data_IF_273331434736
#
_entry.id   IF_273331434736
#
_cell.length_a   1.000
_cell.length_b   1.000
_cell.length_c   1.000
_cell.angle_alpha   90.00
_cell.angle_beta   90.00
_cell.angle_gamma   90.00
#
_symmetry.space_group_name_H-M   'P 1'
#
loop_
_entity.id
_entity.type
_entity.pdbx_description
1 polymer ?
#
# COMPACT_ATOMS: atom_id res chain seq x y z
N UNK A 1 26.44 -78.98 5.78
CA UNK A 1 25.34 -77.98 5.94
C UNK A 1 26.11 -76.72 7.03
N UNK A 2 27.36 -76.14 6.34
CA UNK A 2 28.28 -74.59 7.14
C UNK A 2 28.14 -73.83 6.49
N UNK A 3 27.76 -74.04 4.84
CA UNK A 3 27.96 -72.53 4.46
C UNK A 3 26.40 -71.38 4.18
N UNK A 4 25.79 -71.87 3.93
CA UNK A 4 24.60 -70.87 3.94
C UNK A 4 24.16 -70.04 4.64
N UNK A 5 25.02 -69.84 5.76
CA UNK A 5 24.83 -68.83 7.38
C UNK A 5 25.21 -67.61 7.06
N UNK A 6 26.37 -67.38 6.08
CA UNK A 6 27.22 -66.21 5.89
C UNK A 6 26.89 -65.27 4.52
N UNK A 7 25.79 -65.64 4.19
CA UNK A 7 25.55 -64.97 2.90
C UNK A 7 24.27 -63.98 3.40
N UNK A 8 23.25 -63.92 4.32
CA UNK A 8 22.06 -63.71 4.64
C UNK A 8 22.53 -62.36 6.14
N UNK A 9 23.91 -62.51 6.66
CA UNK A 9 24.38 -62.06 7.54
C UNK A 9 25.10 -60.30 6.97
N UNK A 10 25.15 -60.30 5.35
CA UNK A 10 25.76 -59.01 4.81
C UNK A 10 24.77 -58.34 3.88
N UNK A 11 23.70 -58.85 4.04
CA UNK A 11 22.16 -58.32 3.35
C UNK A 11 21.61 -57.39 4.68
N UNK A 12 22.07 -57.40 5.53
CA UNK A 12 21.23 -57.02 6.29
C UNK A 12 21.77 -55.60 7.01
N UNK A 13 23.22 -55.23 7.14
CA UNK A 13 23.67 -54.11 7.22
C UNK A 13 23.94 -53.32 6.56
N UNK A 14 22.84 -53.08 5.55
CA UNK A 14 23.07 -51.80 4.51
C UNK A 14 21.35 -50.72 4.77
N UNK A 15 21.00 -51.30 6.33
CA UNK A 15 19.50 -49.95 6.17
C UNK A 15 20.02 -49.61 7.83
N UNK A 16 20.99 -49.10 8.41
CA UNK A 16 21.65 -48.45 9.11
C UNK A 16 22.06 -46.74 8.44
N UNK A 17 21.14 -46.27 7.58
CA UNK A 17 21.25 -44.69 7.47
C UNK A 17 21.77 -44.24 8.75
N UNK A 18 22.88 -44.23 9.39
CA UNK A 18 22.86 -43.01 10.50
C UNK A 18 23.51 -41.87 9.55
N UNK A 19 22.10 -40.59 9.42
CA UNK A 19 22.61 -40.10 8.54
C UNK A 19 22.67 -38.85 9.84
N UNK A 20 23.73 -38.13 9.75
CA UNK A 20 23.92 -37.67 11.11
C UNK A 20 23.67 -36.12 10.58
N UNK A 21 22.88 -35.78 11.34
CA UNK A 21 21.88 -34.44 10.49
C UNK A 21 23.60 -33.28 10.11
N UNK A 22 23.68 -33.30 8.66
CA UNK A 22 24.75 -32.59 7.63
C UNK A 22 24.40 -31.21 8.20
N UNK A 23 25.18 -30.24 9.00
CA UNK A 23 25.22 -28.75 9.17
C UNK A 23 24.42 -28.12 8.46
N UNK A 24 24.24 -28.82 6.93
CA UNK A 24 23.97 -27.68 5.52
C UNK A 24 22.44 -27.65 5.85
N UNK A 25 21.62 -28.58 6.81
CA UNK A 25 20.31 -28.79 7.02
C UNK A 25 19.98 -27.88 7.84
N UNK A 26 20.63 -27.92 9.15
CA UNK A 26 20.25 -27.46 10.20
C UNK A 26 20.65 -25.11 9.76
N UNK A 27 21.44 -25.30 8.67
CA UNK A 27 22.12 -23.73 8.45
C UNK A 27 20.43 -23.05 7.79
N UNK A 28 20.01 -24.27 6.68
CA UNK A 28 18.53 -24.08 5.73
C UNK A 28 17.15 -23.85 6.91
N UNK A 29 17.44 -24.60 7.86
CA UNK A 29 16.31 -24.68 8.96
C UNK A 29 16.36 -23.21 9.40
N UNK A 30 17.61 -23.03 10.24
CA UNK A 30 17.80 -21.51 10.88
C UNK A 30 17.66 -20.03 9.99
N UNK A 31 18.18 -20.18 8.35
CA UNK A 31 17.75 -18.91 7.47
C UNK A 31 16.07 -19.12 7.23
N UNK A 32 15.54 -20.27 6.92
CA UNK A 32 13.81 -20.36 6.82
C UNK A 32 13.44 -19.34 7.91
N UNK A 33 13.63 -20.33 9.54
CA UNK A 33 12.99 -19.81 10.47
C UNK A 33 13.30 -17.86 10.67
N UNK A 34 14.50 -17.75 10.77
CA UNK A 34 14.56 -16.19 10.11
C UNK A 34 14.08 -15.26 9.43
N UNK A 35 13.66 -15.85 8.32
CA UNK A 35 12.99 -15.29 7.01
C UNK A 35 11.41 -15.42 7.36
N UNK A 36 11.06 -16.33 7.94
CA UNK A 36 9.56 -16.41 8.74
C UNK A 36 9.40 -15.73 9.49
N UNK A 37 9.75 -14.99 10.70
CA UNK A 37 9.98 -14.55 11.85
C UNK A 37 10.18 -12.81 10.69
N UNK A 38 10.80 -12.95 10.28
CA UNK A 38 10.75 -11.18 9.66
C UNK A 38 9.50 -11.11 9.21
N UNK A 39 8.90 -12.23 8.12
CA UNK A 39 8.06 -12.20 7.00
C UNK A 39 6.45 -11.88 8.25
N UNK A 40 6.41 -12.86 9.57
CA UNK A 40 5.39 -12.61 10.30
C UNK A 40 5.61 -11.16 11.33
N UNK A 41 6.58 -10.66 11.38
CA UNK A 41 6.96 -9.26 12.05
C UNK A 41 6.34 -8.68 10.79
N UNK A 42 6.82 -8.58 9.82
CA UNK A 42 5.94 -7.22 8.76
C UNK A 42 5.07 -7.45 8.64
N UNK A 43 4.34 -9.14 8.42
CA UNK A 43 2.58 -8.88 8.58
C UNK A 43 1.66 -8.83 9.66
N UNK A 44 2.39 -8.54 10.63
CA UNK A 44 1.97 -8.01 11.81
C UNK A 44 1.63 -6.76 11.53
N UNK A 45 2.35 -5.95 11.17
CA UNK A 45 2.09 -4.56 10.95
C UNK A 45 1.54 -4.22 10.11
N UNK A 46 1.12 -4.58 8.89
CA UNK A 46 0.06 -4.82 7.84
C UNK A 46 -1.48 -5.38 8.05
N UNK A 47 -1.69 -6.15 9.41
CA UNK A 47 -2.83 -6.51 10.01
C UNK A 47 -4.20 -5.08 10.62
N UNK A 48 -5.11 -5.57 9.64
CA UNK A 48 -5.49 -4.59 10.42
C UNK A 48 -6.09 -4.05 11.36
N UNK A 49 -5.67 -4.97 12.65
CA UNK A 49 -6.03 -4.38 13.65
C UNK A 49 -4.76 -4.01 14.57
N UNK A 50 -3.57 -3.81 13.67
CA UNK A 50 -2.35 -3.04 14.32
C UNK A 50 -2.71 -1.79 14.53
N UNK A 51 -1.68 -1.38 15.35
CA UNK A 51 -2.31 0.52 15.24
C UNK A 51 -2.08 1.60 14.03
N UNK A 52 -0.66 0.87 13.53
CA UNK A 52 -0.59 1.75 12.40
C UNK A 52 -1.48 2.20 11.48
N UNK A 53 -1.91 0.84 11.35
CA UNK A 53 -3.23 1.01 10.01
C UNK A 53 -4.47 1.13 10.51
N UNK A 54 -4.68 1.57 11.89
CA UNK A 54 -5.69 2.31 12.72
C UNK A 54 -5.83 3.16 12.38
N UNK A 55 -4.86 4.03 12.81
CA UNK A 55 -4.29 5.08 12.71
C UNK A 55 -4.37 6.00 11.19
N UNK A 56 -3.62 5.04 10.13
CA UNK A 56 -4.01 5.46 8.97
C UNK A 56 -5.33 5.44 8.21
N UNK A 57 -6.41 4.12 8.43
CA UNK A 57 -7.56 4.50 8.20
C UNK A 57 -8.50 5.60 8.97
N UNK A 58 -8.27 5.88 9.75
CA UNK A 58 -8.48 7.41 10.62
C UNK A 58 -8.62 8.37 10.10
N UNK A 59 -7.10 8.78 10.18
CA UNK A 59 -6.44 9.56 9.12
C UNK A 59 -6.85 9.87 7.44
N UNK A 60 -7.14 8.88 6.89
CA UNK A 60 -8.20 8.72 5.41
C UNK A 60 -9.65 9.08 5.71
N UNK A 61 -10.24 8.54 6.70
CA UNK A 61 -11.90 8.80 7.61
C UNK A 61 -12.16 10.46 7.26
N UNK A 62 -11.12 10.72 8.17
CA UNK A 62 -10.98 12.56 8.28
C UNK A 62 -10.97 12.63 7.03
N UNK A 63 -10.27 12.52 6.19
CA UNK A 63 -10.50 13.46 5.10
C UNK A 63 -11.28 13.80 4.28
N UNK A 64 -12.32 12.73 4.40
CA UNK A 64 -13.48 12.59 3.73
C UNK A 64 -14.51 13.85 4.41
N UNK A 65 -14.45 14.66 5.13
CA UNK A 65 -14.96 15.30 5.87
C UNK A 65 -13.96 16.98 5.48
N UNK A 66 -13.53 16.68 5.17
CA UNK A 66 -12.59 18.22 5.08
C UNK A 66 -12.83 18.60 3.77
N UNK A 67 -12.55 19.87 3.82
CA UNK A 67 -12.19 20.41 2.50
C UNK A 67 -10.57 21.54 2.51
N UNK A 68 -10.37 21.69 1.26
CA UNK A 68 -9.30 21.91 0.69
C UNK A 68 -9.89 23.18 -0.24
N UNK A 69 -9.72 24.65 0.06
CA UNK A 69 -9.90 25.64 -0.41
C UNK A 69 -8.88 26.41 -1.55
N UNK A 70 -8.79 26.66 -2.01
CA UNK A 70 -8.12 27.74 -3.34
C UNK A 70 -8.84 28.87 -3.91
N UNK A 71 -7.56 30.28 -4.12
CA UNK A 71 -8.25 31.40 -4.08
C UNK A 71 -7.21 31.29 -5.57
N UNK A 72 -7.17 31.60 -6.65
CA UNK A 72 -6.28 32.17 -7.81
C UNK A 72 -6.95 33.32 -8.21
N UNK A 73 -6.07 34.47 -7.94
CA UNK A 73 -6.11 35.57 -9.14
C UNK A 73 -5.68 35.80 -10.24
N UNK A 74 -6.28 35.61 -11.67
CA UNK A 74 -6.26 35.79 -12.78
C UNK A 74 -6.24 37.54 -13.67
N UNK A 75 -5.30 37.58 -14.40
CA UNK A 75 -5.87 39.03 -15.08
C UNK A 75 -7.41 39.43 -16.00
N UNK A 76 -7.64 40.40 -15.74
CA UNK A 76 -9.10 40.65 -15.38
C UNK A 76 -9.74 41.44 -17.30
N UNK A 77 -8.48 40.68 -17.85
CA UNK A 77 -8.72 40.67 -19.60
C UNK A 77 -8.75 39.59 -20.11
N UNK A 78 -8.36 38.92 -19.18
CA UNK A 78 -7.83 36.79 -19.58
C UNK A 78 -9.25 36.85 -20.69
N UNK A 79 -8.47 35.83 -22.05
CA UNK A 79 -9.03 35.32 -22.67
C UNK A 79 -10.52 34.03 -22.54
N UNK A 80 -11.67 34.40 -23.14
CA UNK A 80 -12.45 32.96 -22.82
C UNK A 80 -11.62 31.68 -23.25
N UNK A 81 -10.77 31.69 -23.92
CA UNK A 81 -9.93 30.28 -24.18
C UNK A 81 -9.16 30.25 -23.01
N UNK A 82 -8.08 31.39 -22.52
CA UNK A 82 -7.58 31.45 -21.49
C UNK A 82 -8.32 30.73 -20.14
N UNK A 83 -9.04 31.51 -20.22
CA UNK A 83 -10.14 31.26 -18.78
C UNK A 83 -10.37 29.79 -18.75
N UNK A 84 -11.21 28.86 -19.93
CA UNK A 84 -11.21 27.92 -20.30
C UNK A 84 -10.37 26.43 -19.95
N UNK A 85 -9.01 27.20 -20.35
CA UNK A 85 -7.78 26.19 -20.42
C UNK A 85 -7.40 25.94 -18.59
N UNK A 86 -7.54 27.43 -18.35
CA UNK A 86 -7.42 27.25 -16.24
C UNK A 86 -8.47 26.19 -15.77
N UNK A 87 -9.83 26.53 -16.15
CA UNK A 87 -10.61 25.77 -15.47
C UNK A 87 -10.83 24.74 -15.79
N UNK A 88 -10.39 23.88 -17.19
CA UNK A 88 -10.31 22.57 -17.30
C UNK A 88 -8.50 22.11 -16.60
N UNK A 89 -7.67 23.11 -16.29
CA UNK A 89 -6.91 22.29 -15.87
C UNK A 89 -7.33 21.95 -14.11
N UNK A 90 -7.91 23.24 -13.48
CA UNK A 90 -8.45 22.79 -12.14
C UNK A 90 -9.57 21.77 -11.94
N UNK A 91 -9.87 21.37 -13.25
CA UNK A 91 -11.03 20.02 -13.61
C UNK A 91 -10.40 19.19 -13.19
N UNK A 92 -9.45 18.83 -14.05
CA UNK A 92 -8.30 17.51 -14.31
C UNK A 92 -7.72 17.68 -12.48
N UNK A 93 -7.80 18.40 -11.99
CA UNK A 93 -7.19 18.32 -10.70
C UNK A 93 -8.03 18.21 -9.69
N UNK A 94 -10.18 18.11 -9.80
CA UNK A 94 -10.83 18.10 -9.01
C UNK A 94 -11.35 19.16 -8.29
N UNK A 95 -10.33 20.30 -8.65
CA UNK A 95 -10.94 21.42 -7.99
C UNK A 95 -12.87 21.78 -8.40
N UNK A 96 -13.12 21.94 -7.16
CA UNK A 96 -15.15 22.56 -8.24
C UNK A 96 -15.00 24.30 -7.97
N UNK A 97 -14.33 24.30 -8.82
CA UNK A 97 -14.94 26.39 -8.53
C UNK A 97 -16.63 26.53 -8.69
N UNK A 98 -16.57 27.20 -7.58
CA UNK A 98 -17.78 27.64 -7.32
C UNK A 98 -18.54 28.86 -6.95
N UNK A 99 -17.13 30.00 -6.89
CA UNK A 99 -17.57 31.41 -7.14
C UNK A 99 -16.29 32.64 -7.91
N UNK A 100 -16.83 33.36 -8.61
CA UNK A 100 -16.02 34.08 -9.54
C UNK A 100 -16.13 35.62 -9.23
N UNK A 101 -14.83 36.20 -8.93
CA UNK A 101 -15.22 37.54 -8.51
C UNK A 101 -14.44 38.42 -9.26
N UNK A 102 -15.00 39.53 -10.12
CA UNK A 102 -14.28 40.16 -10.41
C UNK A 102 -14.21 41.75 -10.11
N UNK A 103 -12.68 41.59 -9.66
CA UNK A 103 -12.27 43.07 -8.95
C UNK A 103 -12.20 44.02 -10.41
N UNK A 104 -11.79 45.53 -10.30
CA UNK A 104 -11.72 46.51 -10.61
C UNK A 104 -9.82 45.85 -11.67
N UNK A 105 -8.79 45.17 -10.92
CA UNK A 105 -7.60 44.78 -11.03
C UNK A 105 -7.40 43.28 -11.33
N UNK A 106 -8.27 42.44 -11.55
CA UNK A 106 -8.25 40.91 -11.13
C UNK A 106 -9.39 40.50 -11.62
N UNK A 107 -9.38 39.09 -11.81
CA UNK A 107 -10.60 38.04 -12.36
C UNK A 107 -10.11 36.95 -10.95
N UNK A 108 -11.10 36.86 -9.54
CA UNK A 108 -10.39 35.96 -8.65
C UNK A 108 -11.51 35.02 -8.57
N UNK A 109 -10.45 33.32 -8.78
CA UNK A 109 -11.18 32.17 -8.73
C UNK A 109 -11.31 31.92 -7.38
N UNK A 110 -12.66 31.33 -7.36
CA UNK A 110 -12.64 30.91 -5.82
C UNK A 110 -12.99 29.17 -5.63
N UNK A 111 -12.34 28.11 -5.39
CA UNK A 111 -12.45 26.68 -5.40
C UNK A 111 -12.22 25.94 -4.19
N UNK A 112 -12.96 24.98 -4.22
CA UNK A 112 -12.60 24.01 -3.61
C UNK A 112 -12.65 22.56 -4.03
N UNK A 113 -11.90 21.14 -3.18
CA UNK A 113 -12.15 20.23 -3.30
C UNK A 113 -11.98 19.45 -1.89
N UNK A 114 -12.79 18.15 -1.84
CA UNK A 114 -11.73 16.81 -1.24
C UNK A 114 -10.46 17.09 -1.02
N UNK A 115 -9.95 16.78 -0.17
CA UNK A 115 -8.42 16.36 -0.16
C UNK A 115 -8.16 14.88 -0.59
N UNK A 116 -7.02 14.86 -1.23
CA UNK A 116 -6.59 12.91 -1.84
C UNK A 116 -6.72 12.64 -0.77
N UNK A 117 -8.13 11.38 -1.09
CA UNK A 117 -7.93 9.72 -0.06
C UNK A 117 -8.64 8.87 -0.80
N UNK A 118 -7.75 7.91 -0.48
CA UNK A 118 -8.51 6.25 -1.41
C UNK A 118 -9.97 5.72 -0.76
N UNK A 119 -10.46 6.32 0.00
CA UNK A 119 -11.42 5.88 0.32
C UNK A 119 -13.05 6.59 -0.32
N UNK A 120 -12.43 7.34 -0.87
CA UNK A 120 -13.50 8.48 -1.60
C UNK A 120 -14.71 7.60 -2.33
N UNK A 121 -14.42 6.53 -3.26
CA UNK A 121 -14.83 5.92 -4.01
C UNK A 121 -16.08 4.61 -3.35
N UNK A 122 -15.72 4.50 -1.58
CA UNK A 122 -16.32 3.64 -0.83
C UNK A 122 -17.87 4.56 -0.86
N UNK A 123 -17.98 5.38 -1.06
CA UNK A 123 -19.15 6.28 -0.28
C UNK A 123 -20.02 6.10 -0.93
N UNK A 124 -20.03 5.75 -2.01
CA UNK A 124 -20.96 5.67 -3.45
C UNK A 124 -22.20 4.67 -3.33
N UNK A 125 -21.77 3.91 -2.29
CA UNK A 125 -23.17 2.23 -2.37
C UNK A 125 -24.03 3.37 -1.14
N UNK A 126 -25.11 4.45 -1.53
CA UNK A 126 -26.22 4.78 -1.01
C UNK A 126 -27.58 4.01 -1.67
#
# INVERSE_FOLDING_TARGET
MRIICWLIATLLFCSSCEQSPSPAIDQVKEGLSSTWSKAGETLDRYTPNSDSVKRMTLDEVEKLFLYEYRVDDLPPDISAEKLQEFLASLGADRWDCFFLDRLTTELRVHCKRHPKSYLRYLLEFR
#
